data_IF_307987950093
#
_entry.id   IF_307987950093
#
_cell.length_a   1.000
_cell.length_b   1.000
_cell.length_c   1.000
_cell.angle_alpha   90.00
_cell.angle_beta   90.00
_cell.angle_gamma   90.00
#
_symmetry.space_group_name_H-M   'P 1'
#
loop_
_entity.id
_entity.type
_entity.pdbx_description
1 polymer ?
#
# COMPACT_ATOMS: atom_id res chain seq x y z
N UNK A 1 -22.93 6.82 -9.13
CA UNK A 1 -24.00 7.82 -10.25
C UNK A 1 -23.27 7.51 -11.30
N UNK A 2 -23.85 6.94 -12.65
CA UNK A 2 -23.60 6.53 -13.97
C UNK A 2 -23.42 7.63 -14.32
N UNK A 3 -24.51 8.78 -14.09
CA UNK A 3 -24.06 10.54 -14.64
C UNK A 3 -23.34 11.33 -14.54
N UNK A 4 -23.46 11.25 -13.11
CA UNK A 4 -22.04 12.20 -12.73
C UNK A 4 -20.99 11.61 -13.18
N UNK A 5 -20.51 9.99 -13.34
CA UNK A 5 -19.16 9.97 -14.15
C UNK A 5 -19.06 10.05 -15.11
N UNK A 6 -20.22 10.55 -16.13
CA UNK A 6 -19.73 10.52 -17.58
C UNK A 6 -19.75 12.27 -17.40
N UNK A 7 -20.31 12.89 -16.77
CA UNK A 7 -20.42 14.35 -16.52
C UNK A 7 -18.98 14.48 -16.45
N UNK A 8 -18.32 14.32 -15.40
CA UNK A 8 -17.15 14.37 -15.12
C UNK A 8 -16.24 14.12 -15.83
N UNK A 9 -16.47 13.34 -16.94
CA UNK A 9 -15.64 12.65 -18.23
C UNK A 9 -15.14 13.65 -19.35
N UNK A 10 -16.06 14.86 -19.37
CA UNK A 10 -16.22 15.45 -20.31
C UNK A 10 -14.72 16.35 -20.84
N UNK A 11 -14.44 16.11 -21.98
CA UNK A 11 -13.25 17.18 -22.15
C UNK A 11 -11.70 15.99 -21.39
N UNK A 12 -12.16 15.38 -20.53
CA UNK A 12 -10.88 14.57 -20.04
C UNK A 12 -10.09 13.87 -21.30
N UNK A 13 -9.05 13.92 -21.13
CA UNK A 13 -7.99 13.58 -21.79
C UNK A 13 -7.32 11.98 -21.40
N UNK A 14 -7.25 12.34 -20.32
CA UNK A 14 -6.03 11.33 -18.78
C UNK A 14 -7.11 11.12 -17.71
N UNK A 15 -7.48 9.50 -17.67
CA UNK A 15 -8.22 9.60 -16.47
C UNK A 15 -7.18 8.93 -15.08
N UNK A 16 -7.18 8.97 -13.98
CA UNK A 16 -6.72 8.29 -12.88
C UNK A 16 -7.59 7.53 -12.29
N UNK A 17 -7.93 6.19 -12.22
CA UNK A 17 -8.30 5.55 -11.63
C UNK A 17 -7.88 5.53 -10.35
N UNK A 18 -8.20 5.68 -8.97
CA UNK A 18 -7.62 5.39 -7.47
C UNK A 18 -8.74 4.96 -6.62
N UNK A 19 -9.87 4.95 -7.06
CA UNK A 19 -10.87 4.53 -6.22
C UNK A 19 -10.87 3.25 -5.47
N UNK A 20 -11.08 2.93 -4.39
CA UNK A 20 -11.21 1.45 -4.15
C UNK A 20 -11.59 1.43 -2.92
N UNK A 21 -12.20 0.39 -2.25
CA UNK A 21 -12.44 -0.28 -0.97
C UNK A 21 -11.67 -1.03 -0.51
N UNK A 22 -11.29 -0.49 0.60
CA UNK A 22 -9.29 -1.66 1.07
C UNK A 22 -10.22 -2.30 2.17
N UNK A 23 -9.61 -3.75 2.68
CA UNK A 23 -9.77 -4.63 3.59
C UNK A 23 -10.90 -3.84 5.36
N UNK A 24 -9.44 -2.94 5.47
CA UNK A 24 -9.82 -2.02 7.24
C UNK A 24 -11.57 -1.27 7.04
N UNK A 25 -12.01 -1.15 5.58
CA UNK A 25 -13.58 -0.55 5.47
C UNK A 25 -14.74 -1.71 5.74
N UNK A 26 -14.27 -3.00 6.40
CA UNK A 26 -15.48 -4.13 6.59
C UNK A 26 -16.75 -3.67 5.49
N UNK A 27 -16.16 -3.40 4.22
CA UNK A 27 -17.60 -3.26 3.43
C UNK A 27 -18.35 -4.53 2.79
N UNK A 28 -17.68 -5.81 3.06
CA UNK A 28 -18.04 -7.14 2.81
C UNK A 28 -18.13 -6.99 0.91
N UNK A 29 -19.53 -7.98 0.59
CA UNK A 29 -19.41 -7.28 -0.69
C UNK A 29 -20.02 -6.34 -1.34
N UNK A 30 -19.94 -5.45 -0.60
CA UNK A 30 -19.43 -3.65 -1.52
C UNK A 30 -18.10 -3.27 -1.99
N UNK A 31 -17.38 -4.29 -1.67
CA UNK A 31 -15.93 -4.20 -2.05
C UNK A 31 -15.74 -4.54 -3.48
N UNK A 32 -16.48 -5.89 -3.51
CA UNK A 32 -16.55 -6.35 -5.03
C UNK A 32 -17.30 -5.00 -5.96
N UNK A 33 -18.46 -4.63 -5.39
CA UNK A 33 -19.03 -3.69 -6.72
C UNK A 33 -18.41 -2.68 -6.66
N UNK A 34 -17.62 -1.87 -5.89
CA UNK A 34 -16.65 -0.87 -5.88
C UNK A 34 -15.56 -0.91 -6.63
N UNK A 35 -14.71 -2.17 -6.64
CA UNK A 35 -13.56 -2.52 -7.08
C UNK A 35 -13.68 -2.76 -8.30
N UNK A 36 -14.73 -3.86 -8.57
CA UNK A 36 -15.06 -4.40 -10.32
C UNK A 36 -15.74 -3.92 -10.63
N UNK A 37 -17.10 -3.66 -10.25
CA UNK A 37 -18.34 -3.00 -10.93
C UNK A 37 -17.86 -1.17 -11.12
N UNK A 38 -17.45 -0.69 -10.39
CA UNK A 38 -17.22 0.34 -10.68
C UNK A 38 -16.06 0.70 -11.21
N UNK A 39 -14.88 -0.09 -11.34
CA UNK A 39 -14.23 0.11 -12.41
C UNK A 39 -14.69 -0.16 -13.61
N UNK A 40 -15.10 -0.99 -13.85
CA UNK A 40 -16.04 -1.28 -15.30
C UNK A 40 -17.08 0.44 -15.80
N UNK A 41 -17.50 0.70 -14.87
CA UNK A 41 -18.16 1.62 -15.08
C UNK A 41 -17.24 3.02 -15.30
N UNK A 42 -16.34 3.44 -14.66
CA UNK A 42 -15.04 4.47 -15.32
C UNK A 42 -15.10 3.96 -16.33
N UNK A 43 -14.56 2.84 -16.89
CA UNK A 43 -13.85 2.35 -17.74
C UNK A 43 -14.93 2.66 -19.10
N UNK A 44 -16.11 2.25 -19.15
CA UNK A 44 -16.93 2.38 -19.85
C UNK A 44 -17.48 3.70 -20.13
N UNK A 45 -17.83 4.98 -19.31
CA UNK A 45 -17.55 6.33 -19.48
C UNK A 45 -16.16 7.05 -20.42
N UNK A 46 -14.88 6.39 -19.95
CA UNK A 46 -13.77 7.09 -20.09
C UNK A 46 -13.88 6.33 -21.69
N UNK A 47 -14.39 5.28 -22.40
CA UNK A 47 -14.53 4.98 -23.64
C UNK A 47 -15.43 5.88 -24.02
N UNK A 48 -16.25 5.87 -23.81
CA UNK A 48 -17.55 7.11 -24.56
C UNK A 48 -17.23 8.43 -24.91
N UNK A 49 -16.54 8.87 -23.77
CA UNK A 49 -16.14 10.48 -23.61
C UNK A 49 -14.42 10.40 -24.95
N UNK A 50 -13.98 9.48 -25.10
CA UNK A 50 -13.18 9.32 -26.12
C UNK A 50 -11.75 9.77 -25.87
N UNK A 51 -11.73 9.37 -23.99
CA UNK A 51 -10.64 9.41 -23.36
C UNK A 51 -9.14 8.51 -23.55
N UNK A 52 -8.27 9.44 -23.64
CA UNK A 52 -6.83 9.00 -24.81
C UNK A 52 -6.17 7.65 -24.13
N UNK A 53 -6.29 8.24 -22.67
CA UNK A 53 -5.22 7.68 -22.36
C UNK A 53 -5.45 7.02 -20.65
N UNK A 54 -6.20 5.92 -19.86
CA UNK A 54 -6.25 5.49 -18.72
C UNK A 54 -5.48 4.61 -17.80
N UNK A 55 -5.52 5.32 -16.14
CA UNK A 55 -4.16 4.53 -15.35
C UNK A 55 -4.92 4.61 -14.12
N UNK A 56 -5.11 2.65 -14.23
CA UNK A 56 -5.79 1.92 -13.09
C UNK A 56 -4.57 1.92 -12.03
N UNK A 57 -5.04 2.37 -10.58
CA UNK A 57 -3.68 1.87 -9.33
C UNK A 57 -4.38 0.61 -8.69
N UNK A 58 -3.65 -0.20 -9.37
CA UNK A 58 -3.92 -1.55 -8.65
C UNK A 58 -2.70 -1.80 -7.06
N UNK A 59 -2.41 -2.90 -6.30
CA UNK A 59 -1.82 -3.00 -5.68
C UNK A 59 -0.56 -4.71 -5.58
N UNK A 60 0.35 -4.13 -4.58
CA UNK A 60 1.30 -5.53 -4.78
C UNK A 60 -0.06 -7.13 -4.01
N UNK A 61 -1.01 -7.06 -3.67
CA UNK A 61 -2.01 -8.09 -3.19
C UNK A 61 -2.62 -8.75 -4.25
N UNK A 62 -2.05 -8.29 -5.59
CA UNK A 62 -2.52 -9.37 -6.34
C UNK A 62 -1.57 -10.86 -6.37
N UNK A 63 -0.36 -10.28 -6.05
CA UNK A 63 0.33 -11.28 -5.96
C UNK A 63 0.32 -12.66 -4.78
N UNK A 64 -0.62 -12.23 -3.85
CA UNK A 64 0.04 -12.73 -2.29
C UNK A 64 1.25 -13.52 -1.99
N UNK A 65 1.43 -14.58 -2.10
CA UNK A 65 2.74 -15.20 -1.51
C UNK A 65 3.77 -15.75 -2.64
N UNK A 66 4.62 -14.17 -3.34
CA UNK A 66 5.09 -14.84 -4.68
C UNK A 66 6.32 -15.66 -4.04
N UNK A 67 6.57 -16.75 -4.85
CA UNK A 67 7.58 -18.33 -4.79
C UNK A 67 8.94 -17.33 -5.12
N UNK A 68 9.42 -16.61 -5.33
CA UNK A 68 10.82 -15.63 -5.91
C UNK A 68 10.42 -14.05 -5.80
N UNK A 69 11.59 -13.72 -5.87
CA UNK A 69 12.19 -12.12 -5.96
C UNK A 69 13.09 -11.89 -6.69
N UNK A 70 13.50 -11.24 -7.06
CA UNK A 70 12.17 -9.67 -7.10
C UNK A 70 11.37 -10.27 -7.93
N UNK A 71 9.99 -10.22 -7.53
CA UNK A 71 8.40 -10.39 -8.42
C UNK A 71 8.67 -9.11 -9.63
N UNK A 72 8.99 -9.89 -10.76
CA UNK A 72 8.40 -9.43 -12.24
C UNK A 72 7.40 -9.46 -12.93
N UNK A 73 7.21 -8.90 -13.72
CA UNK A 73 5.84 -9.16 -14.59
C UNK A 73 5.14 -10.59 -15.10
N UNK A 74 6.21 -11.29 -14.95
CA UNK A 74 6.25 -12.81 -15.10
C UNK A 74 5.71 -13.31 -14.10
N UNK A 75 5.64 -12.85 -12.69
CA UNK A 75 5.26 -13.34 -11.34
C UNK A 75 3.77 -14.14 -11.41
N UNK A 76 3.15 -15.25 -11.26
CA UNK A 76 1.75 -15.45 -11.20
C UNK A 76 0.82 -14.81 -10.04
N UNK A 77 -0.37 -14.30 -10.53
CA UNK A 77 -1.09 -13.46 -9.76
C UNK A 77 -1.73 -14.52 -8.93
N UNK A 78 -1.84 -14.57 -7.41
CA UNK A 78 -2.20 -15.64 -6.91
C UNK A 78 -2.83 -15.27 -5.19
N UNK A 79 -3.83 -14.07 -5.55
CA UNK A 79 -4.58 -13.02 -4.18
C UNK A 79 -4.45 -13.94 -3.04
N UNK A 80 -4.35 -13.81 -2.14
CA UNK A 80 -4.92 -14.71 -0.80
C UNK A 80 -6.53 -14.06 -0.15
N UNK A 81 -6.73 -12.77 -0.56
CA UNK A 81 -7.72 -11.97 0.06
C UNK A 81 -8.83 -11.79 -0.84
N UNK A 82 -10.12 -11.64 -0.36
CA UNK A 82 -11.03 -10.89 -1.34
C UNK A 82 -10.48 -9.26 -1.80
N UNK A 83 -9.76 -8.19 -0.91
CA UNK A 83 -8.89 -7.45 -1.42
C UNK A 83 -8.37 -7.34 -2.80
N UNK A 84 -7.22 -8.43 -2.45
CA UNK A 84 -6.18 -8.91 -3.40
C UNK A 84 -7.22 -9.47 -4.71
N UNK A 85 -8.33 -10.09 -4.66
CA UNK A 85 -9.06 -10.94 -6.04
C UNK A 85 -9.98 -9.95 -6.37
N UNK A 86 -11.01 -8.94 -5.48
CA UNK A 86 -11.82 -7.80 -6.29
C UNK A 86 -10.43 -6.89 -7.11
N UNK A 87 -9.36 -6.63 -6.78
CA UNK A 87 -7.92 -5.64 -7.45
C UNK A 87 -7.96 -6.45 -8.42
N UNK A 88 -7.56 -7.75 -8.58
CA UNK A 88 -7.20 -8.55 -9.43
C UNK A 88 -8.29 -8.56 -10.63
N UNK A 89 -9.54 -8.82 -10.41
CA UNK A 89 -10.75 -8.57 -11.19
C UNK A 89 -11.26 -7.21 -11.97
N UNK A 90 -11.08 -6.33 -10.90
CA UNK A 90 -10.48 -5.09 -11.74
C UNK A 90 -9.24 -4.75 -12.88
N UNK A 91 -8.25 -5.46 -12.77
CA UNK A 91 -7.59 -4.92 -13.46
C UNK A 91 -7.47 -6.47 -14.80
N UNK A 92 -8.52 -7.22 -14.54
CA UNK A 92 -9.03 -7.79 -15.96
C UNK A 92 -10.10 -7.24 -16.53
N UNK A 93 -10.78 -6.19 -16.38
CA UNK A 93 -11.65 -5.31 -16.65
C UNK A 93 -10.56 -4.30 -17.09
N UNK A 94 -9.80 -3.70 -17.01
CA UNK A 94 -8.79 -2.82 -17.47
C UNK A 94 -7.92 -3.31 -18.57
N UNK A 95 -7.62 -5.16 -18.64
CA UNK A 95 -7.07 -5.23 -19.61
C UNK A 95 -8.04 -5.65 -20.93
N UNK A 96 -9.22 -5.93 -20.32
CA UNK A 96 -10.48 -6.25 -21.29
C UNK A 96 -10.46 -5.23 -22.20
N UNK A 97 -10.62 -3.68 -21.82
CA UNK A 97 -11.09 -2.22 -22.32
C UNK A 97 -9.75 -1.72 -22.96
N UNK A 98 -8.10 -2.18 -22.89
CA UNK A 98 -7.08 -2.52 -23.09
C UNK A 98 -6.95 -3.03 -24.83
N UNK A 99 -7.63 -4.48 -24.49
CA UNK A 99 -7.64 -5.23 -25.75
C UNK A 99 -9.12 -4.93 -26.62
N UNK A 100 -9.99 -3.97 -26.21
CA UNK A 100 -11.01 -3.41 -27.13
C UNK A 100 -10.18 -1.83 -27.64
N UNK A 101 -9.09 -1.36 -27.45
CA UNK A 101 -8.23 -0.13 -27.94
C UNK A 101 -8.10 0.90 -27.27
N UNK A 102 -8.66 0.77 -26.10
CA UNK A 102 -8.50 1.50 -24.86
C UNK A 102 -6.86 1.73 -24.46
N UNK A 103 -5.67 2.71 -24.67
CA UNK A 103 -4.74 2.90 -23.99
C UNK A 103 -4.67 2.77 -22.43
N UNK A 104 -4.28 1.40 -21.93
CA UNK A 104 -4.75 1.47 -20.48
C UNK A 104 -2.80 1.55 -20.00
N UNK A 105 -3.29 1.88 -18.98
CA UNK A 105 -1.66 1.64 -17.44
C UNK A 105 -2.38 0.72 -16.07
N UNK A 106 -2.08 -0.28 -15.95
CA UNK A 106 -2.02 -1.02 -14.34
C UNK A 106 -0.88 -0.67 -13.55
N UNK A 107 -0.50 0.18 -12.36
CA UNK A 107 0.33 0.58 -11.76
C UNK A 107 -0.17 -0.53 -10.29
N UNK A 108 0.65 -1.39 -10.21
CA UNK A 108 0.85 -2.39 -8.58
C UNK A 108 1.80 -1.64 -7.33
N UNK A 109 1.36 -0.68 -6.79
CA UNK A 109 2.38 0.02 -5.64
C UNK A 109 2.89 -1.24 -4.65
N UNK A 110 3.96 -0.86 -3.70
CA UNK A 110 4.19 -1.96 -3.26
C UNK A 110 3.94 -0.54 -1.52
N UNK A 111 3.67 -0.95 -0.55
CA UNK A 111 3.44 -0.01 0.88
C UNK A 111 3.85 1.19 0.47
N UNK A 112 2.76 2.15 0.52
CA UNK A 112 3.20 3.73 0.81
C UNK A 112 3.09 4.20 2.11
N UNK A 113 3.96 4.86 1.80
CA UNK A 113 4.66 5.86 2.94
C UNK A 113 4.60 6.98 2.52
N UNK A 114 4.58 8.27 3.97
CA UNK A 114 4.19 9.61 3.62
C UNK A 114 3.64 10.28 4.24
N UNK A 115 4.03 11.59 4.20
CA UNK A 115 3.82 12.40 5.27
C UNK A 115 1.99 12.23 5.66
N UNK A 116 1.76 12.32 6.77
CA UNK A 116 0.06 12.35 7.08
C UNK A 116 -0.59 11.42 6.68
N UNK A 117 0.04 10.08 6.47
CA UNK A 117 0.01 8.35 6.51
C UNK A 117 0.26 7.14 7.52
N UNK A 118 -0.50 8.18 8.57
CA UNK A 118 -0.22 7.47 9.70
C UNK A 118 -0.47 5.94 10.09
N UNK A 119 -1.42 5.46 9.61
CA UNK A 119 -2.04 4.29 9.49
C UNK A 119 -1.65 3.21 10.67
N UNK A 120 -0.96 1.92 10.44
CA UNK A 120 -0.66 0.97 11.26
C UNK A 120 0.96 1.55 11.60
N UNK A 121 1.71 2.15 10.89
CA UNK A 121 3.16 2.74 11.31
C UNK A 121 2.84 3.97 12.09
N UNK A 122 1.59 4.66 13.01
CA UNK A 122 1.16 5.25 14.12
C UNK A 122 1.64 4.58 15.33
N UNK A 123 1.49 3.07 15.69
CA UNK A 123 1.63 2.25 16.21
C UNK A 123 3.49 1.91 16.33
N UNK A 124 3.91 2.28 15.10
CA UNK A 124 5.19 1.88 15.06
C UNK A 124 5.91 3.18 15.70
N UNK A 125 5.57 4.53 15.53
CA UNK A 125 6.08 5.57 16.16
C UNK A 125 5.85 5.80 17.52
N UNK A 126 4.59 5.62 18.04
CA UNK A 126 4.29 5.70 19.46
C UNK A 126 5.55 4.69 19.72
N UNK A 127 5.52 3.55 19.80
CA UNK A 127 6.44 2.60 20.19
C UNK A 127 8.00 3.29 20.07
N UNK A 128 8.44 3.47 19.05
CA UNK A 128 9.91 3.95 18.60
C UNK A 128 9.79 5.05 20.14
N UNK A 129 9.19 6.34 19.71
CA UNK A 129 8.75 7.05 20.56
C UNK A 129 8.89 7.27 21.87
N UNK A 130 8.25 5.95 22.34
CA UNK A 130 8.04 5.85 23.72
C UNK A 130 9.37 4.86 24.43
N UNK A 131 10.37 4.74 23.29
CA UNK A 131 11.32 4.03 23.62
C UNK A 131 11.19 2.31 23.85
N UNK A 132 9.78 2.18 23.36
CA UNK A 132 9.72 0.31 23.58
C UNK A 132 10.07 -0.47 22.35
N UNK A 133 9.93 -1.98 22.85
CA UNK A 133 10.15 -3.36 22.05
C UNK A 133 9.07 -3.07 20.69
N UNK A 134 9.97 -2.87 19.44
CA UNK A 134 9.31 -3.25 18.19
C UNK A 134 9.41 -4.03 17.52
N UNK A 135 8.06 -5.12 17.75
CA UNK A 135 7.82 -6.19 17.45
C UNK A 135 8.23 -6.77 16.10
N UNK A 136 8.52 -7.12 15.17
CA UNK A 136 8.60 -8.26 14.05
C UNK A 136 8.47 -9.05 13.86
N UNK A 137 8.24 -9.79 12.83
CA UNK A 137 7.87 -11.24 12.93
C UNK A 137 9.17 -11.98 12.16
N UNK A 138 9.29 -13.25 12.73
CA UNK A 138 10.74 -13.98 12.24
C UNK A 138 11.99 -12.87 12.79
N UNK A 139 12.97 -12.78 12.01
CA UNK A 139 14.24 -11.93 12.55
C UNK A 139 14.45 -10.93 11.94
N UNK A 140 13.56 -10.14 10.87
CA UNK A 140 13.32 -9.38 10.65
C UNK A 140 14.36 -9.03 9.17
N UNK A 141 14.88 -10.17 8.69
CA UNK A 141 15.88 -9.90 7.87
C UNK A 141 15.76 -9.95 6.51
N UNK A 142 14.34 -10.39 6.23
CA UNK A 142 13.83 -10.46 4.61
C UNK A 142 13.60 -8.92 4.47
N UNK A 143 14.31 -8.41 2.78
CA UNK A 143 13.89 -7.75 2.42
C UNK A 143 12.40 -6.84 1.97
N UNK A 144 12.39 -5.94 2.36
CA UNK A 144 10.64 -5.40 2.29
C UNK A 144 11.25 -4.01 1.60
N UNK A 145 10.44 -4.05 0.76
CA UNK A 145 10.54 -2.64 -0.23
C UNK A 145 9.15 -1.52 -0.02
N UNK A 146 9.71 -0.57 0.11
CA UNK A 146 7.91 0.65 0.73
C UNK A 146 7.70 1.41 -0.50
N UNK A 147 6.89 2.34 -0.64
CA UNK A 147 6.75 3.33 -1.50
C UNK A 147 6.68 4.58 -0.96
N UNK A 148 6.98 5.39 -1.55
CA UNK A 148 6.70 7.22 -1.16
C UNK A 148 5.68 7.55 -1.73
N UNK A 149 4.42 8.28 -1.15
CA UNK A 149 3.97 8.75 -1.91
C UNK A 149 4.07 9.68 -3.11
N UNK A 150 5.37 10.40 -2.93
CA UNK A 150 5.51 11.49 -3.81
C UNK A 150 5.94 10.98 -5.09
N UNK A 151 6.95 9.87 -4.94
CA UNK A 151 7.74 8.72 -5.87
C UNK A 151 6.23 8.23 -6.89
N UNK A 152 4.70 8.11 -6.27
CA UNK A 152 3.80 7.38 -6.94
C UNK A 152 3.29 8.31 -7.69
N UNK A 153 3.04 9.75 -7.43
CA UNK A 153 2.43 10.81 -8.02
C UNK A 153 3.31 11.13 -9.02
N UNK A 154 4.83 11.11 -8.79
CA UNK A 154 5.61 11.01 -10.12
C UNK A 154 5.61 10.46 -11.18
N UNK A 155 5.56 9.03 -10.92
CA UNK A 155 5.58 8.09 -11.86
C UNK A 155 3.78 8.26 -12.54
N UNK A 156 2.93 8.49 -12.03
CA UNK A 156 1.72 8.53 -12.25
C UNK A 156 1.60 10.14 -13.50
N UNK A 157 2.34 11.11 -13.14
CA UNK A 157 2.59 12.07 -13.50
C UNK A 157 2.89 11.69 -15.43
N UNK A 158 4.21 10.84 -14.87
CA UNK A 158 4.65 10.60 -15.80
C UNK A 158 4.49 9.31 -17.11
N UNK A 159 3.10 8.84 -16.75
CA UNK A 159 2.49 8.04 -17.24
C UNK A 159 1.37 8.61 -18.29
N UNK A 160 0.54 9.68 -17.78
CA UNK A 160 0.30 10.32 -18.63
C UNK A 160 0.43 11.22 -19.72
N UNK A 161 1.39 11.92 -19.09
CA UNK A 161 2.77 12.72 -19.90
C UNK A 161 2.99 11.68 -21.40
N UNK A 162 4.05 10.64 -20.81
CA UNK A 162 4.44 9.67 -22.11
C UNK A 162 3.42 9.04 -22.67
N UNK A 163 1.73 8.52 -21.93
CA UNK A 163 0.54 7.77 -22.14
C UNK A 163 1.41 6.54 -23.00
N UNK A 164 2.54 5.76 -21.56
CA UNK A 164 2.63 4.53 -22.00
C UNK A 164 1.89 3.49 -21.23
N UNK A 165 1.07 2.61 -22.66
CA UNK A 165 0.08 1.40 -21.70
C UNK A 165 1.32 0.24 -21.26
N UNK A 166 0.69 -0.42 -20.56
CA UNK A 166 1.97 -1.39 -19.53
C UNK A 166 1.38 -2.07 -18.36
N UNK A 167 1.93 -2.86 -17.55
CA UNK A 167 1.79 -3.06 -16.19
C UNK A 167 3.13 -2.62 -15.44
N UNK A 168 2.81 -2.14 -14.56
CA UNK A 168 4.25 -1.23 -14.03
C UNK A 168 4.26 -1.65 -12.51
N UNK A 169 4.89 -2.78 -11.86
CA UNK A 169 5.38 -2.81 -10.40
C UNK A 169 5.69 -1.70 -9.70
N UNK A 170 5.71 -1.20 -8.33
CA UNK A 170 6.20 -0.22 -8.35
C UNK A 170 6.59 -0.09 -6.65
N UNK A 171 7.93 0.48 -6.53
CA UNK A 171 8.49 1.08 -4.88
C UNK A 171 9.78 0.97 -5.22
N UNK A 172 10.45 1.64 -4.00
CA UNK A 172 11.67 2.32 -3.76
C UNK A 172 12.81 1.15 -4.24
N UNK A 173 13.64 2.14 -5.21
CA UNK A 173 14.97 1.58 -5.61
C UNK A 173 16.04 0.95 -4.15
N UNK A 174 16.13 1.94 -3.47
CA UNK A 174 16.87 2.09 -1.93
C UNK A 174 15.95 1.45 -1.03
N UNK A 175 16.32 0.12 -0.48
CA UNK A 175 15.65 -0.77 0.32
C UNK A 175 16.41 -1.74 0.96
N UNK A 176 16.52 -2.04 2.30
CA UNK A 176 17.42 -3.16 3.19
C UNK A 176 16.53 -3.61 3.50
N UNK A 177 17.05 -4.49 4.52
CA UNK A 177 15.82 -5.63 5.60
C UNK A 177 14.75 -4.44 6.57
N UNK A 178 13.73 -5.50 7.23
CA UNK A 178 12.95 -4.62 7.99
C UNK A 178 13.24 -3.57 9.38
N UNK A 179 14.91 -5.23 9.73
CA UNK A 179 15.68 -4.71 10.70
C UNK A 179 16.40 -3.71 10.46
N UNK A 180 16.83 -3.49 9.33
CA UNK A 180 17.64 -2.09 8.98
C UNK A 180 16.93 -1.19 9.11
N UNK A 181 15.63 -0.82 8.46
CA UNK A 181 15.07 0.70 8.09
C UNK A 181 14.51 0.78 9.60
N UNK A 182 14.09 -0.17 9.84
CA UNK A 182 13.70 0.11 11.79
C UNK A 182 14.63 0.79 12.71
N UNK A 183 16.20 -0.15 12.82
CA UNK A 183 17.19 0.41 13.07
C UNK A 183 17.18 1.48 12.66
N UNK A 184 17.49 1.99 12.07
CA UNK A 184 17.23 3.30 10.85
C UNK A 184 17.02 4.57 11.73
N UNK A 185 15.66 3.87 11.66
CA UNK A 185 14.72 5.23 12.25
C UNK A 185 14.71 5.01 13.91
N UNK A 186 14.98 4.22 14.47
CA UNK A 186 15.42 4.02 16.27
C UNK A 186 16.56 5.13 16.37
N UNK A 187 17.52 5.06 15.45
CA UNK A 187 18.79 5.48 15.93
C UNK A 187 18.58 7.11 15.67
N UNK A 188 17.59 7.82 14.46
CA UNK A 188 16.97 9.01 13.93
C UNK A 188 16.47 9.25 15.51
N UNK A 189 15.74 8.68 16.03
CA UNK A 189 14.29 8.62 17.02
C UNK A 189 15.84 9.18 18.28
N UNK A 190 16.65 8.42 18.34
CA UNK A 190 17.74 8.42 19.42
C UNK A 190 16.93 8.15 20.73
N UNK A 191 16.21 6.90 20.55
CA UNK A 191 15.25 6.37 21.97
C UNK A 191 16.10 4.89 22.35
N UNK A 192 15.34 4.74 23.54
CA UNK A 192 15.57 3.46 24.07
C UNK A 192 15.14 1.88 23.30
N UNK A 193 14.20 2.42 22.04
CA UNK A 193 13.65 1.56 21.57
C UNK A 193 14.47 0.50 20.74
N UNK A 194 13.99 -0.70 20.59
CA UNK A 194 14.40 -1.84 19.83
C UNK A 194 14.16 -2.86 18.83
N UNK A 195 14.19 -2.93 18.15
CA UNK A 195 13.83 -3.93 17.11
C UNK A 195 14.32 -5.70 17.49
N UNK A 196 12.76 -6.32 17.93
CA UNK A 196 12.74 -7.88 18.47
C UNK A 196 11.93 -8.76 17.28
N UNK A 197 12.83 -9.69 17.27
CA UNK A 197 12.00 -10.75 16.48
C UNK A 197 11.15 -12.03 16.91
N UNK A 198 9.82 -12.27 16.71
CA UNK A 198 9.65 -13.57 17.09
C UNK A 198 8.85 -13.84 16.50
N UNK A 199 9.58 -15.60 16.56
CA UNK A 199 9.67 -16.46 15.93
C UNK A 199 8.01 -16.63 15.40
N UNK A 200 8.03 -17.03 13.50
CA UNK A 200 6.76 -16.94 12.80
C UNK A 200 5.69 -17.98 13.35
N UNK A 201 6.45 -18.98 13.92
CA UNK A 201 5.55 -20.11 14.38
C UNK A 201 4.94 -19.87 15.30
N UNK A 202 5.51 -18.78 16.36
CA UNK A 202 4.87 -18.38 18.05
C UNK A 202 3.56 -17.50 17.02
N UNK A 203 3.65 -16.00 16.63
CA UNK A 203 3.45 -14.96 16.04
C UNK A 203 1.95 -15.36 15.35
N UNK A 204 2.26 -16.32 14.46
CA UNK A 204 1.22 -16.35 13.10
C UNK A 204 -0.19 -17.05 13.71
N UNK A 205 0.01 -17.92 14.41
CA UNK A 205 -1.06 -18.72 15.09
C UNK A 205 -1.90 -17.93 16.27
N UNK A 206 -0.81 -16.73 16.99
CA UNK A 206 -1.34 -15.82 17.95
C UNK A 206 -2.10 -15.08 17.36
N UNK A 207 -1.68 -14.45 16.22
CA UNK A 207 -2.30 -13.51 15.22
C UNK A 207 -3.83 -13.84 14.46
N UNK A 208 -3.57 -14.79 14.43
CA UNK A 208 -5.18 -16.21 13.90
C UNK A 208 -5.85 -15.84 14.41
N UNK A 209 -5.81 -16.33 16.07
CA UNK A 209 -6.38 -16.14 17.05
C UNK A 209 -7.00 -15.07 17.38
N UNK A 210 -6.29 -13.93 17.34
CA UNK A 210 -6.75 -12.50 17.57
C UNK A 210 -7.67 -11.79 16.59
N UNK A 211 -7.35 -12.63 15.56
CA UNK A 211 -8.41 -12.13 14.31
C UNK A 211 -9.49 -12.66 14.80
N UNK A 212 -9.64 -13.74 15.03
CA UNK A 212 -10.91 -14.39 14.98
C UNK A 212 -11.65 -14.15 15.18
N UNK A 213 -10.79 -13.73 16.85
CA UNK A 213 -11.67 -12.81 18.25
C UNK A 213 -11.76 -11.51 17.76
N UNK A 214 -11.77 -11.11 16.40
CA UNK A 214 -11.67 -9.40 15.89
C UNK A 214 -10.63 -8.67 16.51
N UNK A 215 -9.52 -8.71 17.25
CA UNK A 215 -8.79 -8.18 18.29
C UNK A 215 -8.23 -7.69 17.67
N UNK A 216 -7.44 -8.43 16.39
CA UNK A 216 -6.33 -7.86 15.64
C UNK A 216 -6.13 -6.76 15.28
N UNK A 217 -5.01 -5.82 15.35
CA UNK A 217 -5.07 -4.96 14.69
C UNK A 217 -4.27 -4.75 13.09
N UNK A 218 -4.27 -5.84 13.01
CA UNK A 218 -3.61 -6.13 11.63
C UNK A 218 -4.25 -7.18 10.81
N UNK A 219 -4.53 -6.49 9.85
CA UNK A 219 -5.43 -7.29 8.59
C UNK A 219 -4.10 -8.34 8.39
N UNK A 220 -4.92 -9.79 8.27
CA UNK A 220 -4.06 -11.06 7.93
C UNK A 220 -2.72 -11.30 7.33
N UNK A 221 -3.15 -10.14 5.89
CA UNK A 221 -1.79 -10.50 5.02
C UNK A 221 -0.41 -9.50 5.57
N UNK A 222 -0.97 -8.45 6.46
CA UNK A 222 0.57 -7.90 6.73
C UNK A 222 1.31 -8.94 7.98
N UNK A 223 0.55 -10.05 8.50
CA UNK A 223 1.40 -11.00 9.11
C UNK A 223 2.09 -12.77 8.60
N UNK A 224 0.62 -12.55 7.11
CA UNK A 224 1.13 -13.61 6.70
C UNK A 224 2.55 -13.02 5.39
N UNK A 225 2.77 -12.07 5.12
CA UNK A 225 3.70 -11.41 4.26
C UNK A 225 5.06 -10.70 4.47
N UNK A 226 4.91 -10.00 5.87
CA UNK A 226 5.93 -8.91 6.31
C UNK A 226 7.34 -9.97 7.02
N UNK A 227 6.91 -11.08 6.64
CA UNK A 227 8.51 -12.39 7.38
C UNK A 227 9.36 -12.77 6.34
N UNK A 228 8.63 -12.59 5.12
CA UNK A 228 9.20 -12.59 3.94
C UNK A 228 9.73 -11.60 2.80
N UNK A 229 10.61 -12.01 1.97
CA UNK A 229 10.90 -11.31 0.61
C UNK A 229 9.57 -10.78 0.15
N UNK A 230 9.52 -9.68 0.02
CA UNK A 230 8.24 -8.69 -0.96
C UNK A 230 8.63 -7.51 -1.45
N UNK A 231 9.41 -7.77 -2.72
CA UNK A 231 10.09 -6.33 -3.27
C UNK A 231 9.84 -6.70 -4.80
N UNK A 232 9.51 -5.48 -5.55
CA UNK A 232 9.51 -5.79 -7.09
C UNK A 232 10.19 -5.14 -7.97
N UNK A 233 10.96 -5.78 -8.89
CA UNK A 233 11.78 -5.13 -10.06
C UNK A 233 10.93 -4.06 -10.53
N UNK A 234 11.45 -3.10 -10.23
CA UNK A 234 11.45 -1.91 -11.12
C UNK A 234 11.76 -1.23 -12.16
N UNK A 235 12.15 -1.88 -12.86
CA UNK A 235 13.52 -1.38 -14.21
C UNK A 235 12.74 -1.28 -15.12
N UNK A 236 11.37 -1.68 -15.22
CA UNK A 236 10.59 -1.30 -16.31
C UNK A 236 10.41 -0.08 -16.50
N UNK A 237 10.01 0.59 -15.45
CA UNK A 237 9.57 1.97 -14.88
C UNK A 237 10.72 3.12 -14.93
N UNK A 238 11.95 2.74 -14.63
CA UNK A 238 12.98 3.20 -14.62
C UNK A 238 13.35 2.92 -16.46
N UNK A 239 13.56 2.42 -17.34
CA UNK A 239 13.57 2.20 -18.30
C UNK A 239 12.34 2.79 -19.76
N UNK A 240 11.34 2.55 -19.38
CA UNK A 240 10.47 3.22 -20.30
C UNK A 240 9.72 4.69 -20.11
N UNK A 241 9.59 5.33 -18.29
CA UNK A 241 9.04 5.97 -18.07
C UNK A 241 10.33 7.02 -17.68
N UNK A 242 12.00 6.69 -17.52
CA UNK A 242 12.86 7.41 -17.15
C UNK A 242 12.72 7.75 -15.37
N UNK A 243 11.56 7.20 -14.61
CA UNK A 243 11.27 7.24 -13.41
C UNK A 243 12.13 6.42 -12.51
N UNK A 244 13.04 7.43 -11.57
CA UNK A 244 13.59 6.64 -10.30
C UNK A 244 13.37 7.35 -8.95
N UNK A 245 12.87 6.31 -8.13
CA UNK A 245 12.14 6.88 -6.77
C UNK A 245 13.35 7.23 -6.33
N UNK A 246 12.76 8.46 -5.47
CA UNK A 246 13.91 9.41 -4.88
C UNK A 246 14.02 9.37 -3.58
N UNK A 247 13.14 8.51 -2.88
CA UNK A 247 13.17 8.37 -1.62
C UNK A 247 13.75 6.88 -1.25
N UNK A 248 14.57 6.32 0.02
CA UNK A 248 14.51 4.88 0.04
C UNK A 248 13.76 4.57 1.47
N UNK A 249 14.09 3.31 1.91
CA UNK A 249 12.82 2.94 2.99
C UNK A 249 13.08 3.97 4.17
N UNK A 250 14.34 3.62 4.65
CA UNK A 250 14.79 4.36 5.75
C UNK A 250 14.59 5.82 5.88
N UNK A 251 14.73 6.42 4.65
CA UNK A 251 14.04 8.16 4.54
C UNK A 251 12.70 8.29 4.72
N UNK A 252 12.04 7.57 4.37
CA UNK A 252 10.45 7.51 3.95
C UNK A 252 10.38 7.65 5.71
N UNK A 253 10.67 6.67 5.90
CA UNK A 253 10.24 6.27 7.82
C UNK A 253 10.55 7.30 8.76
N UNK A 254 11.85 7.83 8.62
CA UNK A 254 12.06 8.94 8.97
C UNK A 254 11.55 10.50 9.02
N UNK A 255 11.15 10.32 7.94
CA UNK A 255 10.78 12.24 7.07
C UNK A 255 8.64 11.94 7.97
N UNK A 256 8.39 10.46 8.12
CA UNK A 256 7.25 10.39 8.27
C UNK A 256 6.72 10.09 9.68
N UNK A 257 7.97 9.82 10.60
CA UNK A 257 8.23 9.95 12.21
C UNK A 257 8.50 11.39 12.31
N UNK A 258 9.25 12.20 11.82
CA UNK A 258 9.63 13.36 12.09
C UNK A 258 8.20 14.20 12.26
N UNK A 259 7.41 13.93 10.95
CA UNK A 259 6.01 14.79 10.80
C UNK A 259 4.75 14.53 12.20
N UNK A 260 4.95 12.90 12.52
CA UNK A 260 4.05 12.38 13.59
C UNK A 260 4.75 13.33 14.88
N UNK A 261 5.79 13.41 15.04
CA UNK A 261 6.22 14.28 16.19
C UNK A 261 5.57 15.51 16.36
N UNK A 262 6.23 15.88 15.23
CA UNK A 262 5.57 17.33 14.95
C UNK A 262 4.27 17.52 15.26
N UNK A 263 3.22 16.66 15.03
CA UNK A 263 1.88 16.61 14.91
C UNK A 263 1.01 15.96 15.73
N UNK A 264 2.07 15.34 16.52
CA UNK A 264 1.11 14.23 17.09
C UNK A 264 0.17 15.22 18.65
N UNK A 265 0.81 16.23 19.27
CA UNK A 265 -0.15 16.39 20.38
C UNK A 265 -1.61 17.42 19.55
N UNK A 266 -1.41 17.96 18.53
CA UNK A 266 -2.55 18.28 17.38
C UNK A 266 -3.57 16.81 16.71
N UNK A 267 -2.83 15.78 16.85
CA UNK A 267 -3.39 14.85 16.43
C UNK A 267 -4.52 14.08 17.43
N UNK A 268 -4.79 14.50 18.72
CA UNK A 268 -5.29 14.16 19.57
C UNK A 268 -6.50 14.96 19.61
N UNK A 269 -6.52 15.76 18.75
CA UNK A 269 -7.16 16.99 18.99
C UNK A 269 -8.27 16.89 17.36
N UNK A 270 -7.95 16.14 16.47
CA UNK A 270 -8.39 16.28 15.16
C UNK A 270 -9.08 15.14 14.57
N UNK A 271 -10.18 14.63 15.44
CA UNK A 271 -11.11 13.16 15.23
C UNK A 271 -11.52 13.07 13.51
N UNK A 272 -10.53 11.57 13.64
CA UNK A 272 -11.46 11.37 12.28
C UNK A 272 -11.89 11.53 10.67
N UNK A 273 -11.17 11.82 9.77
CA UNK A 273 -11.83 12.15 8.79
C UNK A 273 -11.27 11.38 7.12
N UNK A 274 -10.66 10.25 7.56
CA UNK A 274 -10.31 9.54 6.21
C UNK A 274 -10.01 8.13 6.98
N UNK A 275 -10.24 7.03 6.33
CA UNK A 275 -9.96 5.64 6.98
C UNK A 275 -8.67 5.27 6.47
N UNK A 276 -7.76 6.23 6.31
CA UNK A 276 -6.11 6.12 6.04
C UNK A 276 -5.49 7.17 7.00
N UNK A 277 -6.06 7.78 7.84
CA UNK A 277 -5.87 8.94 9.07
C UNK A 277 -6.50 8.39 10.23
N UNK A 278 -7.54 7.26 10.49
CA UNK A 278 -8.14 7.29 11.74
C UNK A 278 -7.14 6.17 12.72
N UNK A 279 -6.75 7.04 14.00
CA UNK A 279 -5.67 6.52 14.37
C UNK A 279 -6.48 4.96 14.80
N UNK A 280 -5.13 3.93 15.60
CA UNK A 280 -5.82 3.10 15.84
C UNK A 280 -6.53 3.40 17.43
N UNK A 281 -8.06 2.44 17.71
CA UNK A 281 -8.40 2.82 18.56
C UNK A 281 -7.76 2.78 20.09
N UNK A 282 -7.76 3.93 21.21
CA UNK A 282 -7.06 3.73 22.11
C UNK A 282 -6.77 2.68 22.88
N UNK A 283 -8.00 1.97 23.32
CA UNK A 283 -8.54 0.73 24.29
C UNK A 283 -6.98 -0.42 23.33
N UNK A 284 -6.93 -0.59 22.04
CA UNK A 284 -5.76 -1.50 21.63
C UNK A 284 -4.59 -1.43 21.76
N UNK A 285 -4.05 0.70 21.85
CA UNK A 285 -3.18 0.98 22.10
C UNK A 285 -2.71 0.50 23.92
N UNK A 286 -3.85 0.52 24.57
CA UNK A 286 -3.57 0.13 26.07
C UNK A 286 -3.23 -0.78 26.62
N UNK A 287 -3.70 -2.14 25.26
CA UNK A 287 -3.86 -3.25 25.65
C UNK A 287 -2.21 -3.50 24.77
N UNK A 288 -2.07 -3.27 23.31
CA UNK A 288 -0.89 -3.64 23.80
C UNK A 288 0.29 -2.99 24.21
N UNK A 289 0.19 -1.56 24.96
CA UNK A 289 1.16 -1.24 25.81
C UNK A 289 1.59 -2.24 26.88
N UNK A 290 0.66 -2.96 27.42
CA UNK A 290 0.87 -3.75 28.85
C UNK A 290 1.72 -4.81 27.96
N UNK A 291 1.65 -5.57 26.96
CA UNK A 291 2.38 -6.63 26.05
C UNK A 291 3.82 -6.43 25.77
N UNK A 292 4.27 -4.38 25.37
CA UNK A 292 5.60 -4.34 25.24
C UNK A 292 6.85 -3.46 26.46
#
# INVERSE_FOLDING_TARGET
DATRVAEAMAGVDVVHHHAALVPLTKAGRRLWRVNVDGTQQVLDAARAAGVKFFIHVSTSAVFGRPERCPITDDTPLRPLEDYGRAKLAGEERVAAAARAGLACAIVRPRTLVGVGRLGIFQILYEWVWEGRRVYVIGDGNAPFQLLHAGDLVDLLLRLAERRRPGVYNVGAERFGTLREDLGALIRHAGTAARVVGVPAGLAIPALRALDWLRLSPLAPWHYLTYHTAFFFDISRAVRELEWRPRYGNAEMLVESYDWFLAHRDSADAAGARSAHRSAVPEKLLRVLRRLS
#
